data_IF_801084277864
#
_entry.id   IF_801084277864
#
_cell.length_a   1.000
_cell.length_b   1.000
_cell.length_c   1.000
_cell.angle_alpha   90.00
_cell.angle_beta   90.00
_cell.angle_gamma   90.00
#
_symmetry.space_group_name_H-M   'P 1'
#
loop_
_entity.id
_entity.type
_entity.pdbx_description
1 polymer ?
#
# COMPACT_ATOMS: atom_id res chain seq x y z
N UNK A 1 8.48 -5.23 -32.61
CA UNK A 1 6.89 -4.97 -32.16
C UNK A 1 7.00 -5.07 -30.51
N UNK A 2 7.32 -3.86 -30.17
CA UNK A 2 6.57 -3.59 -28.30
C UNK A 2 5.46 -4.10 -27.80
N UNK A 3 5.55 -4.77 -27.04
CA UNK A 3 4.50 -5.52 -26.29
C UNK A 3 4.03 -4.79 -25.44
N UNK A 4 2.62 -4.26 -25.15
CA UNK A 4 1.98 -3.12 -24.21
C UNK A 4 1.62 -3.96 -23.14
N UNK A 5 2.03 -3.25 -21.85
CA UNK A 5 1.64 -4.05 -20.67
C UNK A 5 0.58 -3.19 -20.28
N UNK A 6 -0.37 -3.61 -19.53
CA UNK A 6 -1.80 -3.05 -18.87
C UNK A 6 -1.28 -1.73 -17.93
N UNK A 7 -0.26 -1.88 -17.09
CA UNK A 7 0.22 -0.49 -16.19
C UNK A 7 0.41 0.25 -17.04
N UNK A 8 1.04 0.55 -18.40
CA UNK A 8 1.36 1.46 -19.32
C UNK A 8 0.54 2.38 -19.61
N UNK A 9 -0.77 2.18 -19.48
CA UNK A 9 -2.03 2.92 -19.91
C UNK A 9 -2.48 3.62 -18.51
N UNK A 10 -2.22 3.29 -17.57
CA UNK A 10 -2.72 4.07 -16.47
C UNK A 10 -2.58 5.32 -16.70
N UNK A 11 -3.01 6.50 -16.75
CA UNK A 11 -3.04 8.00 -16.86
C UNK A 11 -2.19 8.07 -15.14
N UNK A 12 -1.65 9.24 -14.88
CA UNK A 12 -1.40 9.14 -13.20
C UNK A 12 -2.63 9.14 -12.85
N UNK A 13 -2.89 8.44 -11.49
CA UNK A 13 -4.35 8.22 -10.96
C UNK A 13 -4.74 9.64 -10.90
N UNK A 14 -5.54 10.06 -11.25
CA UNK A 14 -6.68 11.03 -11.00
C UNK A 14 -6.47 11.48 -9.74
N UNK A 15 -6.01 12.54 -9.27
CA UNK A 15 -6.17 13.65 -7.66
C UNK A 15 -7.61 12.82 -7.41
N UNK A 16 -7.17 12.22 -6.21
CA UNK A 16 -8.13 10.75 -5.75
C UNK A 16 -9.18 11.71 -4.92
N UNK A 17 -9.99 11.51 -6.76
CA UNK A 17 -11.43 12.32 -6.34
C UNK A 17 -12.07 10.61 -6.10
N UNK A 18 -12.62 10.16 -5.04
CA UNK A 18 -13.66 9.78 -4.52
C UNK A 18 -13.56 9.76 -3.28
N UNK A 19 -14.42 10.83 -2.31
CA UNK A 19 -14.84 10.65 -0.91
C UNK A 19 -15.72 9.66 -1.23
N UNK A 20 -15.86 8.50 -1.51
CA UNK A 20 -17.66 8.12 -0.70
C UNK A 20 -17.75 8.98 0.20
N UNK A 21 -18.51 10.19 -0.03
CA UNK A 21 -19.78 10.72 0.87
C UNK A 21 -20.60 9.42 1.53
N UNK A 22 -21.10 9.27 2.98
CA UNK A 22 -21.60 7.98 3.64
C UNK A 22 -22.78 8.43 2.97
N UNK A 23 -23.47 7.22 2.03
CA UNK A 23 -24.41 7.20 1.42
C UNK A 23 -25.24 6.93 2.84
N UNK A 24 -26.45 7.45 3.35
CA UNK A 24 -26.79 6.74 4.29
C UNK A 24 -27.78 5.21 3.69
N UNK A 25 -27.59 4.00 4.40
CA UNK A 25 -28.05 2.50 3.96
C UNK A 25 -29.79 2.79 3.87
N UNK A 26 -30.05 2.27 2.34
CA UNK A 26 -31.55 2.53 2.40
C UNK A 26 -31.83 1.46 3.12
N UNK A 27 -33.23 1.57 3.64
CA UNK A 27 -33.91 0.79 4.88
C UNK A 27 -34.02 -0.65 4.16
N UNK A 28 -33.99 -1.36 4.93
CA UNK A 28 -33.61 -3.25 4.34
C UNK A 28 -35.16 -3.54 3.90
N UNK A 29 -35.20 -3.87 2.65
CA UNK A 29 -36.34 -3.76 2.06
C UNK A 29 -36.71 -5.48 3.09
N UNK A 30 -38.24 -5.49 2.80
CA UNK A 30 -39.10 -7.11 3.56
C UNK A 30 -38.60 -8.19 2.92
N UNK A 31 -37.88 -9.45 3.69
CA UNK A 31 -37.17 -10.28 2.90
C UNK A 31 -38.43 -11.44 2.63
N UNK A 32 -38.07 -11.68 1.14
CA UNK A 32 -39.15 -12.50 0.92
C UNK A 32 -39.09 -13.92 1.19
N UNK A 33 -40.32 -14.82 1.63
CA UNK A 33 -40.53 -16.20 2.18
C UNK A 33 -40.47 -16.76 0.85
N UNK A 34 -39.45 -17.77 1.08
CA UNK A 34 -39.20 -19.03 0.46
C UNK A 34 -39.12 -19.50 -0.89
N UNK A 35 -37.63 -19.76 -1.64
CA UNK A 35 -37.74 -20.90 -2.77
C UNK A 35 -36.31 -21.27 -1.85
N UNK A 36 -36.13 -22.81 -1.53
CA UNK A 36 -35.00 -23.47 -1.74
C UNK A 36 -34.31 -23.92 -3.40
N UNK A 37 -34.10 -23.25 -3.92
CA UNK A 37 -32.80 -23.91 -5.31
C UNK A 37 -31.89 -25.31 -4.61
N UNK A 38 -32.80 -26.43 -5.22
CA UNK A 38 -32.24 -28.09 -5.68
C UNK A 38 -30.81 -27.72 -5.66
N UNK A 39 -29.61 -29.01 -5.58
CA UNK A 39 -28.50 -28.25 -5.78
C UNK A 39 -28.17 -29.19 -7.30
N UNK A 40 -26.74 -29.03 -7.80
CA UNK A 40 -25.62 -29.78 -8.28
C UNK A 40 -24.34 -29.13 -9.23
N UNK A 41 -23.31 -30.31 -8.69
CA UNK A 41 -22.41 -29.90 -8.77
C UNK A 41 -21.31 -29.52 -8.18
N UNK A 42 -20.64 -30.42 -7.26
CA UNK A 42 -19.64 -30.15 -6.51
C UNK A 42 -18.45 -30.43 -7.60
N UNK A 43 -17.69 -29.63 -8.07
CA UNK A 43 -16.38 -30.09 -9.24
C UNK A 43 -15.64 -29.76 -7.92
N UNK A 44 -14.84 -30.65 -7.41
CA UNK A 44 -13.36 -30.80 -6.94
C UNK A 44 -12.20 -30.66 -7.85
N UNK A 45 -11.97 -29.75 -7.78
CA UNK A 45 -10.62 -29.15 -8.29
C UNK A 45 -10.13 -28.22 -7.61
N UNK A 46 -8.52 -28.45 -6.51
CA UNK A 46 -8.03 -27.76 -5.37
C UNK A 46 -7.33 -26.80 -6.62
N UNK A 47 -8.59 -25.47 -6.22
CA UNK A 47 -8.45 -24.31 -6.21
C UNK A 47 -6.85 -24.48 -5.46
N UNK A 48 -5.61 -24.01 -6.53
CA UNK A 48 -4.45 -23.41 -5.63
C UNK A 48 -4.97 -22.07 -4.63
N UNK A 49 -6.00 -22.35 -3.37
CA UNK A 49 -5.72 -20.83 -3.13
C UNK A 49 -4.53 -20.08 -2.77
N UNK A 50 -4.54 -19.17 -3.93
CA UNK A 50 -3.89 -17.66 -3.69
C UNK A 50 -3.85 -17.47 -2.03
N UNK A 51 -3.32 -17.28 -1.34
CA UNK A 51 -3.91 -16.59 -0.16
C UNK A 51 -4.42 -15.07 -0.29
N UNK A 52 -5.59 -15.20 0.13
CA UNK A 52 -6.60 -13.75 -0.30
C UNK A 52 -6.25 -12.86 1.08
N UNK A 53 -4.61 -12.44 0.85
CA UNK A 53 -4.69 -10.86 1.60
C UNK A 53 -5.49 -10.33 1.64
N UNK A 54 -5.95 -10.23 3.13
CA UNK A 54 -7.09 -9.28 3.33
C UNK A 54 -6.22 -8.28 4.13
N UNK A 55 -6.86 -6.99 3.06
CA UNK A 55 -6.44 -5.97 3.33
C UNK A 55 -7.48 -5.16 4.23
N UNK A 56 -6.90 -4.60 5.31
CA UNK A 56 -7.02 -3.72 6.42
C UNK A 56 -7.39 -2.22 6.36
N UNK A 57 -8.65 -2.02 6.21
CA UNK A 57 -8.83 -0.48 6.03
C UNK A 57 -8.69 -0.08 7.61
N UNK A 58 -8.12 1.29 7.90
CA UNK A 58 -7.80 1.82 9.00
C UNK A 58 -7.85 3.19 8.63
N UNK A 59 -8.61 3.98 9.97
CA UNK A 59 -8.73 5.33 10.45
C UNK A 59 -7.68 5.89 11.47
N UNK A 60 -6.99 6.67 11.18
CA UNK A 60 -6.06 7.27 12.00
C UNK A 60 -6.83 8.52 12.62
N UNK A 61 -6.42 9.06 13.73
CA UNK A 61 -6.96 10.04 14.78
C UNK A 61 -6.50 10.54 15.48
N UNK A 62 -5.57 11.87 14.92
CA UNK A 62 -4.91 12.49 15.84
C UNK A 62 -5.03 13.78 16.78
N UNK A 63 -4.97 13.99 17.86
CA UNK A 63 -5.43 14.84 18.73
C UNK A 63 -4.13 15.52 19.17
N UNK A 64 -4.86 17.35 19.28
CA UNK A 64 -3.81 17.73 20.54
C UNK A 64 -3.83 19.15 20.03
N UNK A 65 -2.46 20.30 20.26
CA UNK A 65 -2.61 21.49 20.14
C UNK A 65 -2.50 22.00 18.74
N UNK A 66 -3.11 22.88 18.11
CA UNK A 66 -3.57 23.04 16.35
C UNK A 66 -1.71 23.49 15.95
N UNK A 67 -1.09 24.21 16.70
CA UNK A 67 0.43 24.34 16.08
C UNK A 67 0.91 23.27 15.78
N UNK A 68 1.51 21.79 16.40
CA UNK A 68 1.96 20.70 16.45
C UNK A 68 1.16 19.79 15.66
N UNK A 69 -0.28 19.97 15.70
CA UNK A 69 -0.73 19.06 14.17
C UNK A 69 -0.86 19.74 12.85
N UNK A 70 0.05 21.05 12.50
CA UNK A 70 0.09 21.66 11.88
C UNK A 70 1.76 21.09 10.73
N UNK A 71 2.68 21.22 12.55
CA UNK A 71 3.98 20.99 12.06
C UNK A 71 3.85 19.32 11.94
N UNK A 72 2.90 18.63 12.11
CA UNK A 72 2.86 16.50 11.88
C UNK A 72 2.76 16.63 10.84
N UNK A 73 1.26 17.40 10.36
CA UNK A 73 1.02 17.57 8.53
C UNK A 73 1.98 17.52 7.77
N UNK A 74 2.95 18.55 8.11
CA UNK A 74 4.18 19.12 7.12
C UNK A 74 5.32 18.25 7.22
N UNK A 75 5.47 17.46 8.29
CA UNK A 75 6.22 16.67 8.24
C UNK A 75 6.13 15.35 7.66
N UNK A 76 4.65 14.59 7.41
CA UNK A 76 4.07 13.50 7.46
C UNK A 76 3.82 13.42 5.86
N UNK A 77 4.00 14.86 5.43
CA UNK A 77 3.57 14.72 4.03
C UNK A 77 5.04 14.48 2.76
N UNK A 78 5.03 13.65 2.61
CA UNK A 78 5.83 13.08 1.28
C UNK A 78 5.47 12.22 0.12
N UNK A 79 6.68 11.48 -0.67
CA UNK A 79 6.09 10.57 -2.17
C UNK A 79 5.35 9.84 -1.91
N UNK A 80 4.92 9.01 -0.78
CA UNK A 80 4.41 7.95 -0.75
C UNK A 80 4.98 6.23 -1.47
N UNK A 81 6.44 6.14 -1.54
CA UNK A 81 7.25 5.31 -2.28
C UNK A 81 8.77 5.20 -1.07
N UNK A 82 9.16 3.57 -1.15
CA UNK A 82 9.63 3.05 -0.76
C UNK A 82 10.96 3.00 -1.91
N UNK A 83 12.28 3.96 -1.23
CA UNK A 83 13.26 3.65 -2.27
C UNK A 83 14.23 2.73 -2.26
N UNK A 84 13.54 1.35 -2.65
CA UNK A 84 14.47 0.08 -2.79
C UNK A 84 15.46 0.44 -3.87
N UNK A 85 16.27 -0.29 -3.35
CA UNK A 85 17.61 -0.49 -4.35
C UNK A 85 16.82 -1.69 -5.40
N UNK A 86 17.52 -1.69 -6.43
CA UNK A 86 16.72 -2.69 -7.23
C UNK A 86 18.26 -3.34 -8.27
N UNK A 87 18.28 -4.83 -8.13
CA UNK A 87 19.29 -5.59 -8.68
C UNK A 87 18.32 -5.72 -10.09
N UNK A 88 19.39 -5.12 -11.31
CA UNK A 88 18.48 -4.99 -12.85
C UNK A 88 18.73 -6.29 -13.13
N UNK A 89 19.69 -7.13 -12.73
CA UNK A 89 20.43 -8.28 -13.17
C UNK A 89 20.13 -9.45 -13.27
N UNK A 90 19.67 -9.31 -11.57
CA UNK A 90 18.69 -10.55 -10.89
C UNK A 90 17.44 -10.26 -11.37
N UNK A 91 16.95 -9.14 -11.60
CA UNK A 91 15.46 -9.31 -12.14
C UNK A 91 15.44 -9.68 -13.38
N UNK A 92 16.26 -9.53 -14.44
CA UNK A 92 16.21 -9.89 -15.72
C UNK A 92 16.58 -11.20 -15.95
N UNK A 93 17.26 -11.99 -15.18
CA UNK A 93 17.56 -13.41 -14.70
C UNK A 93 16.49 -14.41 -14.53
N UNK A 94 15.78 -13.73 -13.49
CA UNK A 94 14.09 -13.96 -12.50
C UNK A 94 12.96 -14.34 -14.01
N UNK A 95 12.62 -13.13 -14.89
CA UNK A 95 12.31 -13.30 -15.52
C UNK A 95 12.40 -14.02 -16.80
N UNK A 96 13.71 -14.16 -17.01
CA UNK A 96 14.31 -15.24 -18.22
C UNK A 96 13.75 -16.40 -17.50
N UNK A 97 14.55 -17.13 -16.44
CA UNK A 97 13.90 -18.36 -16.32
C UNK A 97 12.61 -18.78 -16.30
N UNK A 98 11.78 -17.86 -15.86
CA UNK A 98 10.27 -17.78 -15.74
C UNK A 98 9.72 -17.80 -17.19
N UNK A 99 10.29 -17.00 -18.10
CA UNK A 99 9.95 -17.17 -19.59
C UNK A 99 10.17 -18.80 -20.09
N UNK A 100 11.58 -19.29 -19.67
CA UNK A 100 12.14 -20.34 -20.13
C UNK A 100 11.40 -21.64 -19.71
N UNK A 101 10.90 -21.89 -18.70
CA UNK A 101 10.03 -22.75 -17.51
C UNK A 101 8.86 -22.68 -17.86
N UNK A 102 8.43 -22.01 -18.48
CA UNK A 102 6.91 -22.73 -18.82
C UNK A 102 6.60 -23.65 -19.33
N UNK A 103 5.82 -24.59 -18.40
CA UNK A 103 5.75 -26.17 -18.68
C UNK A 103 4.35 -26.03 -18.79
N UNK A 104 3.50 -26.30 -20.20
CA UNK A 104 1.83 -26.30 -20.46
C UNK A 104 1.32 -26.19 -21.75
N UNK A 105 2.27 -25.97 -22.61
CA UNK A 105 1.66 -25.92 -24.08
C UNK A 105 3.45 -25.48 -25.38
N UNK A 106 2.91 -25.72 -26.57
CA UNK A 106 3.78 -25.16 -27.41
C UNK A 106 4.55 -23.45 -26.82
N UNK A 107 5.85 -23.87 -26.83
CA UNK A 107 6.34 -22.45 -26.53
C UNK A 107 5.81 -21.45 -27.63
N UNK A 108 5.82 -20.79 -27.20
CA UNK A 108 5.54 -19.22 -28.51
C UNK A 108 6.60 -18.75 -28.22
N UNK A 109 7.81 -18.36 -27.56
CA UNK A 109 8.73 -17.79 -27.64
C UNK A 109 10.37 -18.74 -27.65
N UNK A 110 11.27 -18.51 -28.74
CA UNK A 110 12.40 -18.99 -28.49
C UNK A 110 13.33 -18.37 -27.58
N UNK A 111 14.35 -19.45 -26.96
CA UNK A 111 15.01 -18.92 -26.23
C UNK A 111 16.04 -17.78 -26.36
N UNK A 112 15.69 -17.02 -27.22
CA UNK A 112 16.71 -15.51 -27.74
C UNK A 112 15.20 -14.89 -27.70
N UNK A 113 14.33 -15.05 -28.33
CA UNK A 113 13.58 -14.52 -27.53
C UNK A 113 12.49 -13.63 -25.89
N UNK A 114 12.71 -15.30 -25.35
CA UNK A 114 12.79 -14.97 -23.88
C UNK A 114 13.78 -14.14 -23.27
N UNK A 115 15.17 -14.27 -23.82
CA UNK A 115 16.16 -13.16 -23.61
C UNK A 115 15.48 -11.26 -23.48
N UNK A 116 15.25 -11.29 -24.58
CA UNK A 116 14.93 -9.76 -24.75
C UNK A 116 13.67 -9.34 -24.34
N UNK A 117 12.76 -10.18 -24.02
CA UNK A 117 11.70 -9.80 -23.57
C UNK A 117 12.13 -10.05 -21.84
N UNK A 118 13.05 -10.49 -21.39
CA UNK A 118 13.72 -10.44 -19.82
C UNK A 118 14.73 -8.67 -19.99
N UNK A 119 15.14 -8.61 -20.72
CA UNK A 119 16.06 -7.55 -20.81
C UNK A 119 14.96 -6.00 -21.03
N UNK A 120 13.73 -6.08 -22.20
CA UNK A 120 13.15 -5.21 -21.90
C UNK A 120 12.05 -4.61 -20.59
N UNK A 121 11.60 -5.98 -19.83
CA UNK A 121 11.44 -5.93 -18.68
C UNK A 121 12.11 -5.24 -17.61
N UNK A 122 13.46 -5.45 -17.95
CA UNK A 122 14.52 -4.81 -16.43
C UNK A 122 14.46 -3.05 -17.06
N UNK A 123 14.69 -3.14 -18.55
CA UNK A 123 14.92 -1.72 -18.94
C UNK A 123 13.67 -0.86 -17.98
N UNK A 124 12.48 -1.32 -18.43
CA UNK A 124 11.11 -0.75 -17.54
C UNK A 124 10.83 -0.54 -16.48
N UNK A 125 11.38 -1.62 -15.23
CA UNK A 125 11.78 -1.48 -13.75
C UNK A 125 12.59 -0.12 -13.99
N UNK A 126 13.93 -0.24 -14.49
CA UNK A 126 15.13 0.56 -14.48
C UNK A 126 14.21 2.26 -14.29
N UNK A 127 13.09 2.34 -15.63
CA UNK A 127 13.14 3.67 -15.86
C UNK A 127 11.60 3.86 -14.81
N UNK A 128 11.03 3.05 -14.89
CA UNK A 128 10.10 3.41 -14.01
C UNK A 128 10.85 3.95 -12.11
N UNK A 129 11.22 3.07 -11.74
CA UNK A 129 12.21 3.58 -10.90
C UNK A 129 12.64 4.83 -10.46
N UNK A 130 13.99 5.13 -12.07
CA UNK A 130 14.52 6.55 -11.66
C UNK A 130 12.98 7.01 -11.82
N UNK A 131 11.83 7.31 -12.46
CA UNK A 131 10.80 8.35 -12.17
C UNK A 131 10.04 8.47 -10.66
N UNK A 132 10.21 7.02 -10.29
CA UNK A 132 9.63 7.27 -8.56
C UNK A 132 10.95 7.87 -7.61
N UNK A 133 12.76 7.79 -8.07
CA UNK A 133 13.12 8.39 -7.71
C UNK A 133 13.54 9.82 -7.54
N UNK A 134 13.34 10.29 -8.76
CA UNK A 134 12.57 11.71 -8.81
C UNK A 134 11.77 12.41 -7.98
N UNK A 135 10.73 11.83 -7.49
CA UNK A 135 9.81 12.46 -6.74
C UNK A 135 10.20 12.46 -5.60
N UNK A 136 11.17 11.92 -5.05
CA UNK A 136 12.38 12.30 -3.52
C UNK A 136 12.39 13.49 -3.08
N UNK A 137 12.09 14.10 -2.37
CA UNK A 137 11.99 15.09 -1.98
C UNK A 137 11.88 16.20 -2.39
N UNK A 138 11.21 15.71 -3.53
CA UNK A 138 10.59 16.60 -4.25
C UNK A 138 8.79 16.69 -4.01
N UNK A 139 8.26 15.79 -4.03
CA UNK A 139 6.68 15.32 -4.22
C UNK A 139 6.17 15.02 -2.46
N UNK A 140 5.32 15.89 -2.34
CA UNK A 140 4.61 16.14 -1.31
C UNK A 140 2.52 15.15 -1.36
N UNK A 141 2.70 14.64 -2.30
CA UNK A 141 1.67 14.32 -2.38
C UNK A 141 0.95 13.20 -1.84
N UNK A 142 1.35 12.17 -0.62
CA UNK A 142 1.28 11.00 0.28
C UNK A 142 0.52 12.31 1.10
N UNK A 143 -0.49 12.41 1.86
CA UNK A 143 -0.32 13.33 3.07
C UNK A 143 0.16 12.54 4.49
N UNK A 144 0.28 11.25 4.11
CA UNK A 144 0.99 10.54 5.07
C UNK A 144 1.96 9.85 5.30
N UNK A 145 3.08 9.70 4.60
CA UNK A 145 4.16 8.84 4.13
C UNK A 145 4.85 8.53 5.75
N UNK A 146 4.94 7.03 5.92
CA UNK A 146 6.14 6.52 6.70
C UNK A 146 7.71 6.39 6.03
N UNK A 147 7.70 6.57 5.13
CA UNK A 147 9.31 6.63 5.00
C UNK A 147 10.16 8.08 5.04
N UNK A 148 9.29 8.87 5.23
CA UNK A 148 9.42 10.40 5.79
C UNK A 148 9.52 10.35 7.32
N UNK A 149 8.16 9.68 7.95
CA UNK A 149 8.45 10.03 9.33
C UNK A 149 9.40 8.88 9.91
N UNK A 150 9.56 7.90 9.50
CA UNK A 150 10.14 6.39 9.84
C UNK A 150 11.07 6.10 8.84
N UNK A 151 11.88 6.84 8.31
CA UNK A 151 12.54 6.25 7.23
C UNK A 151 13.48 4.99 7.28
N UNK A 152 13.32 4.17 6.59
CA UNK A 152 14.22 2.39 6.54
C UNK A 152 15.17 3.42 6.24
N UNK A 153 16.23 2.53 7.11
CA UNK A 153 17.77 2.64 6.95
C UNK A 153 18.20 2.27 5.57
N UNK A 154 19.27 2.54 4.83
CA UNK A 154 20.24 2.30 3.56
C UNK A 154 20.19 0.94 3.11
N UNK A 155 21.09 0.23 4.67
CA UNK A 155 21.47 -1.03 4.89
C UNK A 155 20.26 -2.27 4.42
N UNK A 156 18.95 -1.94 4.48
CA UNK A 156 17.79 -2.28 4.22
C UNK A 156 17.32 -2.11 3.29
N UNK A 157 17.47 -0.96 2.67
CA UNK A 157 16.99 -0.45 1.15
C UNK A 157 17.65 -1.09 0.04
N UNK A 158 19.05 -1.24 0.38
CA UNK A 158 19.89 -2.16 -0.51
C UNK A 158 19.52 -3.79 -0.94
N UNK A 159 19.00 -3.76 0.46
CA UNK A 159 18.38 -5.59 -0.25
C UNK A 159 17.40 -5.65 -1.30
N UNK A 160 16.64 -5.15 -1.18
CA UNK A 160 14.89 -4.86 -2.02
C UNK A 160 13.93 -5.56 -0.91
N UNK A 161 12.65 -5.06 -1.98
CA UNK A 161 11.41 -5.23 -1.48
C UNK A 161 11.17 -6.68 -0.64
N UNK A 162 11.37 -7.80 -1.57
CA UNK A 162 11.17 -9.31 -1.25
C UNK A 162 12.26 -9.85 -0.42
N UNK A 163 13.61 -9.50 0.39
CA UNK A 163 14.42 -9.64 1.08
C UNK A 163 13.73 -10.32 2.33
N UNK A 164 14.09 -11.05 3.01
CA UNK A 164 13.47 -12.21 3.93
C UNK A 164 14.14 -10.51 5.20
N UNK A 165 15.02 -10.35 5.35
CA UNK A 165 15.79 -9.51 6.26
C UNK A 165 15.29 -7.93 5.98
N UNK A 166 14.38 -7.49 4.94
CA UNK A 166 13.84 -6.15 4.93
C UNK A 166 12.69 -6.37 5.16
N UNK A 167 11.80 -7.65 4.86
CA UNK A 167 10.45 -7.74 5.34
C UNK A 167 10.51 -7.79 6.96
N UNK A 168 11.71 -8.54 7.33
CA UNK A 168 11.52 -8.81 9.00
C UNK A 168 11.52 -7.16 9.55
N UNK A 169 12.63 -6.57 9.02
CA UNK A 169 12.88 -4.37 9.43
C UNK A 169 11.17 -4.61 8.94
N UNK A 170 10.54 -4.28 8.38
CA UNK A 170 9.42 -3.77 8.01
C UNK A 170 8.08 -4.39 8.89
N UNK A 171 8.36 -5.59 9.10
CA UNK A 171 7.31 -6.06 10.55
C UNK A 171 7.67 -5.75 11.58
N UNK A 172 8.90 -5.79 11.87
CA UNK A 172 9.43 -5.55 13.67
C UNK A 172 9.19 -3.76 13.58
N UNK A 173 9.21 -2.73 12.51
CA UNK A 173 9.65 -1.25 12.42
C UNK A 173 8.46 -0.67 12.53
N UNK A 174 7.73 -1.27 11.40
CA UNK A 174 6.57 -0.76 11.04
C UNK A 174 5.15 -1.23 11.19
N UNK A 175 5.16 -2.56 11.61
CA UNK A 175 4.09 -3.56 11.71
C UNK A 175 3.42 -3.74 10.33
N UNK A 176 3.96 -3.63 8.94
CA UNK A 176 3.33 -4.17 8.12
C UNK A 176 4.72 -4.46 7.31
N UNK A 177 4.60 -5.37 5.88
CA UNK A 177 5.51 -5.52 5.01
C UNK A 177 5.72 -5.07 3.71
N UNK A 178 4.46 -3.42 3.46
CA UNK A 178 4.17 -2.59 2.55
C UNK A 178 3.96 -1.80 3.17
N UNK A 179 3.84 0.06 2.40
CA UNK A 179 3.72 0.57 2.64
C UNK A 179 2.08 1.18 2.77
N UNK A 180 1.59 1.97 3.84
CA UNK A 180 0.20 1.79 3.49
C UNK A 180 -0.18 3.02 1.88
N UNK A 181 -1.13 1.85 1.45
CA UNK A 181 -2.02 2.38 -0.04
C UNK A 181 -3.64 3.22 0.30
N UNK A 182 -3.96 4.16 -0.53
CA UNK A 182 -4.51 4.92 -1.15
C UNK A 182 -5.07 5.87 0.65
N UNK A 183 -3.77 6.62 1.08
CA UNK A 183 -3.44 7.08 1.73
C UNK A 183 -4.15 8.34 1.67
N UNK A 184 -5.44 8.86 2.48
CA UNK A 184 -6.51 9.74 2.38
C UNK A 184 -6.21 10.53 3.51
N UNK A 185 -6.07 12.44 3.28
CA UNK A 185 -6.25 13.02 4.57
C UNK A 185 -8.31 13.01 4.97
N UNK A 186 -8.33 12.94 6.23
CA UNK A 186 -9.65 13.12 6.71
C UNK A 186 -9.72 13.97 7.48
N UNK A 187 -10.43 15.59 6.94
CA UNK A 187 -10.38 16.26 7.53
C UNK A 187 -11.79 16.71 8.93
N UNK A 188 -12.52 15.44 8.88
CA UNK A 188 -14.00 15.17 9.93
C UNK A 188 -13.35 14.29 10.88
N UNK A 189 -12.26 13.84 11.04
CA UNK A 189 -12.00 12.66 12.02
C UNK A 189 -12.30 12.88 13.45
N UNK A 190 -12.71 14.02 13.78
CA UNK A 190 -13.23 14.13 15.06
C UNK A 190 -15.31 13.81 15.54
N UNK A 191 -15.50 13.44 16.72
CA UNK A 191 -17.11 13.72 17.14
C UNK A 191 -16.85 15.37 17.60
N UNK A 192 -18.47 15.37 16.82
CA UNK A 192 -18.81 16.95 16.92
C UNK A 192 -18.53 17.43 18.45
N UNK A 193 -17.92 17.29 19.19
CA UNK A 193 -17.70 17.57 20.55
C UNK A 193 -16.96 19.08 20.62
N UNK A 194 -17.58 19.90 21.55
CA UNK A 194 -16.61 21.08 21.74
C UNK A 194 -15.17 21.28 22.17
N UNK A 195 -14.23 21.27 21.21
CA UNK A 195 -13.09 21.38 21.38
C UNK A 195 -12.20 22.31 22.21
N UNK A 196 -11.18 21.79 22.92
CA UNK A 196 -11.12 22.82 23.79
C UNK A 196 -10.07 24.14 22.38
N UNK A 197 -10.28 25.44 23.35
CA UNK A 197 -9.59 26.14 22.98
C UNK A 197 -7.61 26.11 22.26
N UNK A 198 -7.15 26.18 21.12
CA UNK A 198 -6.16 25.87 20.63
C UNK A 198 -5.93 25.05 20.06
N UNK A 199 -6.72 23.74 20.18
CA UNK A 199 -6.94 22.28 19.77
C UNK A 199 -7.56 21.72 18.89
N UNK A 200 -6.78 20.90 18.23
CA UNK A 200 -7.57 20.23 16.89
C UNK A 200 -7.71 18.72 17.07
N UNK A 201 -8.16 18.27 15.52
CA UNK A 201 -8.38 16.60 15.23
C UNK A 201 -7.83 16.52 13.87
N UNK A 202 -7.37 16.12 13.51
CA UNK A 202 -6.77 15.71 12.49
C UNK A 202 -6.83 13.96 11.93
N UNK A 203 -7.29 13.52 10.84
CA UNK A 203 -7.18 12.04 10.62
C UNK A 203 -7.09 12.02 9.14
N UNK A 204 -6.58 10.48 9.03
CA UNK A 204 -6.27 9.65 8.13
C UNK A 204 -7.15 8.63 7.22
N UNK A 205 -7.49 8.14 6.34
CA UNK A 205 -7.67 6.46 5.39
C UNK A 205 -6.46 6.02 5.15
N UNK A 206 -5.90 4.67 5.19
CA UNK A 206 -5.57 4.26 4.61
C UNK A 206 -5.54 2.52 4.74
N UNK A 207 -4.89 1.94 3.34
CA UNK A 207 -5.08 0.45 3.61
C UNK A 207 -3.69 0.18 3.90
N UNK A 208 -3.73 -1.29 4.95
CA UNK A 208 -2.69 -2.21 4.40
C UNK A 208 -2.70 -3.38 4.83
N UNK A 209 -1.87 -4.47 4.22
CA UNK A 209 -2.18 -5.94 3.91
C UNK A 209 -1.78 -6.51 5.13
N UNK A 210 -3.00 -7.33 5.60
CA UNK A 210 -3.00 -8.15 7.08
C UNK A 210 -3.23 -8.06 8.23
N UNK A 211 -2.09 -6.68 8.32
CA UNK A 211 -1.44 -6.57 10.08
C UNK A 211 -1.80 -4.82 9.98
N UNK A 212 -1.62 -3.99 10.92
CA UNK A 212 -1.65 -2.64 11.37
C UNK A 212 -0.24 -2.15 12.02
N UNK A 213 -0.06 -1.04 11.16
CA UNK A 213 0.77 -0.55 11.58
C UNK A 213 1.73 0.47 13.20
N UNK A 214 0.82 -0.78 14.22
CA UNK A 214 1.08 -0.24 15.53
C UNK A 214 2.52 0.16 15.91
N UNK A 215 3.50 -0.78 15.26
CA UNK A 215 4.91 -0.30 15.61
C UNK A 215 5.40 0.77 15.50
N UNK A 216 5.13 1.13 14.21
CA UNK A 216 5.30 2.65 13.64
C UNK A 216 4.32 3.57 14.01
N UNK A 217 2.90 3.94 14.77
CA UNK A 217 2.60 4.85 15.52
C UNK A 217 3.37 4.78 16.55
N UNK A 218 3.33 3.71 17.27
CA UNK A 218 4.57 4.07 18.84
C UNK A 218 5.43 4.69 18.48
N UNK A 219 6.60 4.74 17.57
CA UNK A 219 6.89 5.45 17.36
C UNK A 219 7.37 6.59 17.13
N UNK A 220 6.61 7.14 16.11
CA UNK A 220 5.70 8.29 15.41
C UNK A 220 5.47 9.50 17.37
N UNK A 221 4.19 8.35 17.72
CA UNK A 221 3.68 8.79 19.41
C UNK A 221 4.97 9.52 19.95
N UNK A 222 6.29 8.84 20.47
CA UNK A 222 7.81 9.19 21.02
C UNK A 222 8.32 10.23 20.65
N UNK A 223 8.12 10.67 19.69
CA UNK A 223 8.40 11.62 18.38
C UNK A 223 7.73 13.23 18.67
N UNK A 224 6.17 13.18 18.90
CA UNK A 224 5.31 13.46 18.82
C UNK A 224 4.48 13.51 20.28
N UNK A 225 5.06 14.19 21.55
CA UNK A 225 4.85 13.75 22.95
C UNK A 225 2.97 14.27 23.57
N UNK A 226 2.73 15.37 22.88
CA UNK A 226 2.04 16.07 22.69
C UNK A 226 0.45 16.23 21.94
N UNK A 227 0.93 14.99 20.76
CA UNK A 227 0.32 14.53 20.67
C UNK A 227 -0.80 13.32 20.58
N UNK A 228 -2.02 12.90 20.46
CA UNK A 228 -2.53 11.68 20.82
C UNK A 228 -3.48 10.87 19.56
N UNK A 229 -2.35 9.65 19.35
CA UNK A 229 -2.72 9.09 18.00
C UNK A 229 -3.64 7.75 18.35
N UNK A 230 -4.78 7.88 17.61
CA UNK A 230 -5.72 6.89 17.49
C UNK A 230 -6.04 6.17 16.83
N UNK A 231 -5.92 4.50 16.42
CA UNK A 231 -6.07 3.82 15.30
C UNK A 231 -6.77 3.14 15.11
N UNK A 232 -8.03 2.80 14.05
CA UNK A 232 -9.02 1.70 14.51
C UNK A 232 -9.06 1.34 12.69
N UNK A 233 -9.60 -0.07 12.58
CA UNK A 233 -9.50 -1.53 13.75
C UNK A 233 -8.72 -2.22 14.77
N UNK A 234 -8.79 -1.77 15.94
CA UNK A 234 -7.58 -2.34 16.83
C UNK A 234 -7.37 -3.33 16.57
N UNK A 235 -6.56 -3.95 15.60
CA UNK A 235 -6.52 -5.22 14.89
C UNK A 235 -5.83 -6.10 16.14
N UNK A 236 -6.65 -6.80 17.36
CA UNK A 236 -5.27 -7.88 18.23
C UNK A 236 -4.74 -8.86 17.75
N UNK A 237 -3.38 -8.47 17.05
CA UNK A 237 -2.62 -9.75 17.08
C UNK A 237 -2.15 -10.79 18.36
#
# INVERSE_FOLDING_TARGET
MALRFPWETEPDPPESVITPARQPLPPPLPKPRGRRPFGAGRSDAPRSATPTSIWLYHHLTIKGPSADLEAFVAAARGPGIIPWEINGAAIEEDIFIRAVSHTGGPRSLSVAGCRILARQFRERIEAREARARDRIGVSRACPFDLQVLLPIPGSILTLGHDHPTALAWLSRHWGISDLPRQVVARPDAGPGRRRKTGHGVLGYGFFTAETSPRPALIAITEAWPDLKFQLLPISTD
#
